data_IF_602660727709
#
_entry.id   IF_602660727709
#
_cell.length_a   1.000
_cell.length_b   1.000
_cell.length_c   1.000
_cell.angle_alpha   90.00
_cell.angle_beta   90.00
_cell.angle_gamma   90.00
#
_symmetry.space_group_name_H-M   'P 1'
#
loop_
_entity.id
_entity.type
_entity.pdbx_description
1 polymer ?
#
# COMPACT_ATOMS: atom_id res chain seq x y z
N UNK A 1 -17.55 -53.89 55.78
CA UNK A 1 -17.83 -53.60 54.54
C UNK A 1 -17.04 -52.13 53.79
N UNK A 2 -16.08 -52.49 52.62
CA UNK A 2 -15.32 -51.71 52.15
C UNK A 2 -15.84 -50.97 51.38
N UNK A 3 -15.87 -49.51 51.34
CA UNK A 3 -16.52 -48.48 50.34
C UNK A 3 -15.34 -48.08 49.75
N UNK A 4 -15.47 -48.76 47.98
CA UNK A 4 -13.80 -48.13 47.52
C UNK A 4 -14.26 -47.08 46.84
N UNK A 5 -13.66 -45.51 47.11
CA UNK A 5 -13.81 -44.74 46.37
C UNK A 5 -12.92 -44.24 45.16
N UNK A 6 -13.98 -44.01 43.98
CA UNK A 6 -13.48 -44.00 42.60
C UNK A 6 -13.01 -42.57 42.57
N UNK A 7 -11.54 -42.08 42.30
CA UNK A 7 -11.35 -40.72 41.84
C UNK A 7 -11.33 -40.59 40.38
N UNK A 8 -12.36 -39.75 39.65
CA UNK A 8 -12.13 -39.56 38.31
C UNK A 8 -11.66 -38.12 38.57
N UNK A 9 -10.40 -38.49 37.57
CA UNK A 9 -9.26 -37.07 37.34
C UNK A 9 -10.16 -36.88 36.07
N UNK A 10 -10.43 -35.75 36.19
CA UNK A 10 -10.84 -34.84 34.95
C UNK A 10 -9.73 -34.18 34.34
N UNK A 11 -9.28 -34.65 33.29
CA UNK A 11 -8.20 -33.82 32.27
C UNK A 11 -9.03 -33.18 31.61
N UNK A 12 -8.68 -31.87 31.88
CA UNK A 12 -9.11 -30.49 31.34
C UNK A 12 -7.80 -30.43 29.66
N UNK A 13 -8.23 -30.95 28.57
CA UNK A 13 -7.25 -31.06 27.48
C UNK A 13 -8.40 -29.46 26.80
N UNK A 14 -6.52 -28.38 27.56
CA UNK A 14 -6.58 -27.22 26.77
C UNK A 14 -6.31 -27.28 25.72
N UNK A 15 -7.79 -26.81 24.65
CA UNK A 15 -7.25 -26.29 23.11
C UNK A 15 -5.98 -25.25 22.97
N UNK A 16 -5.12 -25.63 22.69
CA UNK A 16 -3.74 -24.50 22.25
C UNK A 16 -4.46 -23.82 20.76
N UNK A 17 -5.14 -22.63 21.08
CA UNK A 17 -5.34 -22.05 19.78
C UNK A 17 -4.25 -21.24 19.07
N UNK A 18 -3.38 -21.69 17.81
CA UNK A 18 -2.51 -21.48 17.73
C UNK A 18 -2.93 -20.21 16.89
N UNK A 19 -2.00 -19.36 17.08
CA UNK A 19 -1.83 -18.04 16.82
C UNK A 19 -1.75 -18.13 14.66
N UNK A 20 -2.88 -17.68 14.20
CA UNK A 20 -2.18 -17.72 12.83
C UNK A 20 -1.04 -16.77 12.54
N UNK A 21 -0.59 -17.69 11.21
CA UNK A 21 0.87 -17.19 10.67
C UNK A 21 0.55 -15.60 9.98
N UNK A 22 1.35 -14.95 9.91
CA UNK A 22 1.47 -13.72 9.53
C UNK A 22 1.36 -13.68 7.93
N UNK A 23 1.10 -12.54 7.16
CA UNK A 23 1.31 -12.66 5.25
C UNK A 23 2.68 -12.59 5.69
N UNK A 24 3.01 -12.69 4.32
CA UNK A 24 4.71 -12.25 3.96
C UNK A 24 4.68 -11.49 3.02
N UNK A 25 6.21 -10.13 3.03
CA UNK A 25 5.98 -9.53 2.08
C UNK A 25 7.00 -9.65 1.54
N UNK A 26 7.03 -9.34 -0.28
CA UNK A 26 8.12 -9.56 -1.03
C UNK A 26 7.76 -8.42 -1.47
N UNK A 27 9.66 -7.36 -1.58
CA UNK A 27 9.72 -6.18 -2.34
C UNK A 27 9.73 -6.29 -3.69
N UNK A 28 8.70 -5.54 -4.35
CA UNK A 28 8.95 -4.78 -5.61
C UNK A 28 9.83 -3.97 -6.10
N UNK A 29 9.93 -2.67 -6.01
CA UNK A 29 10.44 -1.61 -6.07
C UNK A 29 10.32 -0.44 -5.26
N UNK A 30 11.11 0.55 -5.90
CA UNK A 30 10.81 1.58 -5.00
C UNK A 30 10.52 2.76 -6.47
N UNK A 31 9.25 3.59 -6.10
CA UNK A 31 8.80 5.04 -7.07
C UNK A 31 9.22 5.63 -6.48
N UNK A 32 9.87 6.77 -7.03
CA UNK A 32 9.82 8.07 -7.01
C UNK A 32 8.75 9.10 -7.96
N UNK A 33 8.16 9.91 -7.00
CA UNK A 33 7.35 10.93 -7.73
C UNK A 33 7.75 12.31 -7.44
N UNK A 34 8.02 12.84 -8.23
CA UNK A 34 8.12 14.81 -8.51
C UNK A 34 6.94 15.44 -8.93
N UNK A 35 6.47 16.35 -7.77
CA UNK A 35 5.59 16.83 -7.09
C UNK A 35 5.48 18.56 -7.37
N UNK A 36 4.02 19.12 -8.04
CA UNK A 36 3.81 20.28 -8.63
C UNK A 36 3.56 20.99 -6.90
N UNK A 37 3.12 22.51 -7.30
CA UNK A 37 1.98 22.94 -6.13
C UNK A 37 0.93 22.42 -5.91
N UNK A 38 0.54 22.61 -4.71
CA UNK A 38 -0.55 22.35 -4.27
C UNK A 38 -1.90 22.87 -4.36
N UNK A 39 -3.15 22.56 -4.96
CA UNK A 39 -4.18 22.79 -5.08
C UNK A 39 -5.05 22.59 -4.06
N UNK A 40 -5.58 23.69 -3.14
CA UNK A 40 -6.39 23.24 -2.25
C UNK A 40 -7.50 23.97 -3.03
N UNK A 41 -8.80 23.05 -2.80
CA UNK A 41 -10.16 23.46 -3.39
C UNK A 41 -11.44 23.60 -2.70
N UNK A 42 -10.62 23.85 -1.32
CA UNK A 42 -11.30 24.31 -0.19
C UNK A 42 -12.72 23.47 0.75
N UNK A 43 -12.87 23.60 1.54
CA UNK A 43 -13.86 22.68 2.58
C UNK A 43 -14.92 21.95 1.43
N UNK A 44 -15.52 20.84 1.40
CA UNK A 44 -16.11 19.98 0.44
C UNK A 44 -17.03 19.31 1.75
N UNK A 45 -17.82 18.16 1.08
CA UNK A 45 -18.80 17.03 1.83
C UNK A 45 -17.73 16.25 2.57
N UNK A 46 -16.39 15.77 1.82
CA UNK A 46 -15.69 14.87 2.40
C UNK A 46 -14.48 15.54 3.09
N UNK A 47 -14.66 16.44 3.44
CA UNK A 47 -13.30 17.15 4.27
C UNK A 47 -12.67 18.43 3.15
N UNK A 48 -11.69 18.78 3.31
CA UNK A 48 -10.92 19.64 2.20
C UNK A 48 -9.97 18.64 1.54
N UNK A 49 -10.16 18.47 0.09
CA UNK A 49 -9.65 18.25 -1.12
C UNK A 49 -8.19 18.83 -1.53
N UNK A 50 -7.13 18.14 -1.59
CA UNK A 50 -5.88 18.66 -2.47
C UNK A 50 -5.97 17.71 -3.61
N UNK A 51 -5.96 18.85 -4.22
CA UNK A 51 -4.93 18.54 -6.34
C UNK A 51 -3.20 18.71 -5.79
N UNK A 52 -2.35 17.64 -5.87
CA UNK A 52 -0.90 17.74 -6.12
C UNK A 52 -0.52 17.11 -7.37
N UNK A 53 -0.32 17.92 -8.30
CA UNK A 53 -0.15 17.32 -9.82
C UNK A 53 1.31 16.08 -9.50
N UNK A 54 1.18 15.31 -10.17
CA UNK A 54 2.72 14.35 -10.48
C UNK A 54 3.66 14.69 -11.95
N UNK A 55 4.61 15.32 -11.66
CA UNK A 55 5.37 15.95 -12.77
C UNK A 55 6.11 15.23 -13.45
N UNK A 56 6.49 13.73 -12.75
CA UNK A 56 7.13 12.72 -13.68
C UNK A 56 7.83 12.11 -12.13
N UNK A 57 8.52 11.17 -12.40
CA UNK A 57 9.77 10.26 -11.43
C UNK A 57 10.40 9.15 -11.83
N UNK A 58 10.43 7.98 -10.96
CA UNK A 58 11.35 7.11 -12.26
C UNK A 58 10.48 5.61 -11.11
N UNK A 59 10.55 4.56 -11.27
CA UNK A 59 10.08 3.40 -10.80
C UNK A 59 11.81 2.03 -11.15
N UNK A 60 11.99 1.99 -9.72
CA UNK A 60 13.04 0.82 -10.01
C UNK A 60 13.21 -0.14 -9.10
N UNK A 61 13.45 -1.50 -9.39
CA UNK A 61 13.43 -2.33 -8.33
C UNK A 61 13.94 -3.73 -9.12
N UNK A 62 13.62 -5.02 -8.22
CA UNK A 62 13.76 -6.38 -8.69
C UNK A 62 12.91 -6.87 -10.10
N UNK A 63 11.70 -6.08 -9.53
CA UNK A 63 10.51 -6.27 -10.10
C UNK A 63 10.27 -5.50 -11.78
N UNK A 64 11.00 -4.58 -11.66
CA UNK A 64 10.88 -3.87 -13.13
C UNK A 64 11.39 -2.44 -13.04
N UNK A 65 11.50 -1.99 -13.95
CA UNK A 65 12.40 -0.72 -13.96
C UNK A 65 11.44 0.61 -15.30
N UNK A 66 11.12 1.70 -14.61
CA UNK A 66 10.31 2.58 -15.61
C UNK A 66 10.26 4.33 -15.53
N UNK A 67 9.76 4.85 -16.19
CA UNK A 67 9.52 6.30 -16.18
C UNK A 67 7.80 6.60 -15.21
N UNK A 68 8.60 7.27 -14.50
CA UNK A 68 6.45 7.64 -13.99
C UNK A 68 6.72 9.24 -14.70
N UNK A 69 4.98 8.69 -15.52
CA UNK A 69 4.70 10.27 -16.63
C UNK A 69 4.96 11.57 -16.28
N UNK A 70 4.57 12.61 -16.43
CA UNK A 70 3.93 13.74 -16.06
C UNK A 70 2.12 13.94 -16.04
N UNK A 71 1.71 12.86 -15.50
CA UNK A 71 0.05 13.05 -15.47
C UNK A 71 -0.20 12.31 -14.98
N UNK A 72 -1.35 13.06 -13.79
CA UNK A 72 -1.67 12.41 -12.55
C UNK A 72 -1.51 13.52 -11.40
N UNK A 73 -2.20 12.84 -10.67
CA UNK A 73 -2.06 13.67 -9.41
C UNK A 73 -2.43 13.06 -8.16
N UNK A 74 -2.00 13.42 -7.02
CA UNK A 74 -2.90 12.98 -5.74
C UNK A 74 -3.80 14.32 -4.98
N UNK A 75 -5.02 13.34 -5.56
CA UNK A 75 -6.51 13.63 -5.17
C UNK A 75 -6.67 13.38 -3.46
N UNK A 76 -5.71 13.62 -2.86
CA UNK A 76 -5.84 13.37 -1.37
C UNK A 76 -6.71 14.81 -0.51
N UNK A 77 -7.18 14.08 0.35
CA UNK A 77 -8.17 14.85 1.31
C UNK A 77 -7.91 14.50 2.80
N UNK A 78 -8.05 15.74 3.51
CA UNK A 78 -8.13 16.72 4.76
C UNK A 78 -9.62 16.00 5.48
N UNK A 79 -9.10 14.93 6.07
CA UNK A 79 -10.35 14.39 6.63
C UNK A 79 -11.17 15.55 8.03
N UNK A 80 -12.44 16.12 8.52
CA UNK A 80 -13.24 16.73 9.46
C UNK A 80 -12.07 16.50 10.95
N UNK A 81 -11.53 15.22 10.97
CA UNK A 81 -10.56 15.35 12.12
C UNK A 81 -8.76 16.03 12.15
N UNK A 82 -8.88 16.70 10.91
CA UNK A 82 -7.54 16.93 10.35
C UNK A 82 -6.48 15.97 9.97
N UNK A 83 -6.67 14.68 9.20
CA UNK A 83 -6.10 13.99 9.32
C UNK A 83 -6.12 13.54 7.52
N UNK A 84 -4.50 13.02 7.00
CA UNK A 84 -4.37 13.26 5.59
C UNK A 84 -4.86 12.07 4.90
N UNK A 85 -5.18 11.97 4.23
CA UNK A 85 -5.38 10.39 3.33
C UNK A 85 -4.58 10.91 1.82
N UNK A 86 -3.81 10.18 1.36
CA UNK A 86 -3.37 10.20 -0.11
C UNK A 86 -4.59 9.04 -1.08
N UNK A 87 -4.56 9.82 -1.90
CA UNK A 87 -5.61 9.47 -3.39
C UNK A 87 -4.60 9.47 -4.67
N UNK A 88 -3.39 9.02 -4.61
CA UNK A 88 -2.59 9.77 -6.20
C UNK A 88 -2.42 8.15 -7.09
N UNK A 89 -2.96 8.87 -7.84
CA UNK A 89 -2.96 7.91 -9.68
C UNK A 89 -1.80 8.84 -10.26
N UNK A 90 -1.27 7.68 -11.42
CA UNK A 90 0.07 7.71 -11.73
C UNK A 90 0.00 6.79 -12.80
N UNK A 91 0.63 7.10 -14.11
CA UNK A 91 1.13 5.97 -14.84
C UNK A 91 2.43 6.11 -15.33
N UNK A 92 2.92 4.68 -15.06
CA UNK A 92 4.64 4.58 -15.64
C UNK A 92 4.90 3.60 -16.42
N UNK A 93 5.59 4.50 -17.75
CA UNK A 93 6.12 3.28 -18.50
C UNK A 93 7.34 3.07 -17.70
N UNK A 94 7.17 1.73 -18.47
CA UNK A 94 8.11 0.55 -18.05
C UNK A 94 9.59 0.72 -18.93
N UNK A 95 10.22 -0.08 -19.27
CA UNK A 95 11.80 -0.56 -19.71
C UNK A 95 11.43 -1.08 -20.90
N UNK A 96 10.48 -1.72 -21.34
CA UNK A 96 9.60 -2.25 -22.36
C UNK A 96 9.16 -1.26 -23.30
N UNK A 97 8.86 -0.38 -22.68
CA UNK A 97 7.92 0.75 -23.22
C UNK A 97 6.35 0.97 -23.25
N UNK A 98 5.70 -0.29 -22.52
CA UNK A 98 4.52 -0.97 -22.04
C UNK A 98 4.47 0.04 -20.50
N UNK A 99 2.74 0.51 -20.60
CA UNK A 99 2.48 1.28 -19.76
C UNK A 99 1.77 0.30 -18.19
N UNK A 100 1.83 1.07 -17.43
CA UNK A 100 1.13 0.42 -15.91
C UNK A 100 0.46 1.66 -15.18
N UNK A 101 -0.47 1.72 -14.95
CA UNK A 101 -1.45 2.15 -14.49
C UNK A 101 -1.19 2.24 -12.63
N UNK A 102 -0.74 3.26 -11.65
CA UNK A 102 -0.64 3.06 -10.36
C UNK A 102 -1.91 3.59 -9.82
N UNK A 103 -2.58 2.97 -8.75
CA UNK A 103 -3.34 4.15 -7.32
C UNK A 103 -2.67 3.92 -6.24
N UNK A 104 -2.82 4.77 -5.52
CA UNK A 104 -1.77 4.50 -4.24
C UNK A 104 -3.07 5.37 -3.53
N UNK A 105 -3.58 4.94 -2.39
CA UNK A 105 -4.34 5.76 -1.49
C UNK A 105 -3.84 4.75 0.12
N UNK A 106 -4.01 5.91 1.22
CA UNK A 106 -3.85 5.68 2.66
C UNK A 106 -4.25 6.72 3.34
N UNK A 107 -3.84 6.26 5.09
CA UNK A 107 -3.70 7.51 5.80
C UNK A 107 -1.88 7.76 5.77
N UNK A 108 -2.15 8.90 6.03
CA UNK A 108 -0.94 9.58 6.61
C UNK A 108 -0.87 9.14 8.31
N UNK A 109 0.17 8.81 8.66
CA UNK A 109 0.31 8.10 10.17
C UNK A 109 1.25 8.72 10.86
N UNK A 110 2.35 9.42 10.08
CA UNK A 110 2.94 10.31 10.96
C UNK A 110 3.06 11.89 10.02
N UNK A 111 3.94 12.77 10.77
CA UNK A 111 3.93 14.11 9.45
C UNK A 111 4.83 13.80 8.05
N UNK A 112 5.70 12.82 7.81
CA UNK A 112 5.95 12.47 7.05
C UNK A 112 5.91 10.87 6.08
N UNK A 113 5.16 10.15 6.63
CA UNK A 113 5.08 8.82 6.12
C UNK A 113 3.70 8.17 6.26
N UNK A 114 3.38 8.02 5.05
CA UNK A 114 1.91 7.19 5.17
C UNK A 114 2.24 5.79 4.69
N UNK A 115 0.95 5.04 4.65
CA UNK A 115 0.89 3.68 4.30
C UNK A 115 -0.34 3.75 3.53
N UNK A 116 0.23 3.04 2.22
CA UNK A 116 -0.56 3.01 1.42
C UNK A 116 -1.18 1.80 0.95
N UNK A 117 -2.30 1.30 0.21
CA UNK A 117 -2.31 0.34 -0.36
C UNK A 117 -2.01 0.45 -1.85
N UNK A 118 -1.65 -0.51 -2.65
CA UNK A 118 -1.61 0.33 -3.93
C UNK A 118 -2.35 -0.73 -5.11
N UNK A 119 -3.33 -0.47 -6.14
CA UNK A 119 -3.69 -1.17 -7.37
C UNK A 119 -3.44 -0.63 -8.41
N UNK A 120 -2.72 -1.77 -9.34
CA UNK A 120 -2.26 -1.81 -10.55
C UNK A 120 -2.82 -2.09 -12.08
N UNK A 121 -2.66 -1.77 -13.01
CA UNK A 121 -3.37 -2.16 -13.81
C UNK A 121 -2.93 -1.58 -14.99
N UNK A 122 -2.85 -2.95 -16.22
CA UNK A 122 -1.62 -2.74 -17.22
C UNK A 122 -2.24 -4.00 -18.02
N UNK A 123 -2.14 -3.97 -19.27
CA UNK A 123 -2.50 -4.58 -20.59
C UNK A 123 -0.87 -5.01 -21.09
N UNK A 124 -0.09 -4.50 -20.58
CA UNK A 124 1.84 -5.52 -20.67
C UNK A 124 1.34 -6.96 -20.30
N UNK A 125 1.76 -8.56 -21.21
CA UNK A 125 1.39 -9.74 -21.31
C UNK A 125 3.05 -9.38 -19.62
N UNK A 126 3.74 -9.15 -19.92
CA UNK A 126 5.14 -9.14 -19.12
C UNK A 126 4.60 -8.55 -17.56
N UNK A 127 4.20 -7.68 -17.56
CA UNK A 127 3.96 -7.17 -15.89
C UNK A 127 2.10 -7.41 -15.79
N UNK A 128 1.40 -8.42 -16.42
CA UNK A 128 -0.40 -8.80 -15.85
C UNK A 128 -0.30 -9.38 -14.56
N UNK A 129 0.99 -9.79 -14.32
CA UNK A 129 0.81 -10.51 -12.82
C UNK A 129 0.90 -9.35 -11.74
N UNK A 130 0.52 -8.00 -12.25
CA UNK A 130 0.80 -6.31 -11.39
C UNK A 130 -0.86 -6.49 -10.98
N UNK A 131 -1.66 -6.62 -11.83
CA UNK A 131 -3.32 -6.94 -11.80
C UNK A 131 -4.02 -7.59 -10.71
N UNK A 132 -2.99 -8.96 -10.44
CA UNK A 132 -3.73 -9.70 -9.50
C UNK A 132 -3.10 -9.92 -8.17
N UNK A 133 -2.27 -8.90 -7.85
CA UNK A 133 -1.42 -8.70 -6.66
C UNK A 133 -2.21 -7.58 -6.03
N UNK A 134 -2.46 -8.04 -4.42
CA UNK A 134 -2.69 -7.01 -3.00
C UNK A 134 -0.78 -6.31 -3.26
N UNK A 135 -1.02 -4.90 -3.36
CA UNK A 135 0.50 -4.23 -2.86
C UNK A 135 0.24 -3.43 -2.24
N UNK A 136 1.13 -3.34 -0.65
CA UNK A 136 1.49 -2.27 -0.01
C UNK A 136 2.51 -1.38 0.02
N UNK A 137 2.83 -0.10 0.67
CA UNK A 137 3.96 0.56 0.22
C UNK A 137 3.76 1.78 1.90
N UNK A 138 5.22 1.54 1.97
CA UNK A 138 5.47 2.86 3.33
C UNK A 138 5.86 3.93 2.04
N UNK A 139 5.07 5.12 2.51
CA UNK A 139 5.12 6.42 1.44
C UNK A 139 6.11 7.55 2.20
N UNK A 140 6.88 7.82 1.72
CA UNK A 140 8.30 9.08 2.92
C UNK A 140 7.70 10.10 2.10
N UNK A 141 7.69 11.30 2.70
CA UNK A 141 7.73 12.76 1.85
C UNK A 141 9.03 13.36 2.58
N UNK A 142 10.22 13.03 2.07
CA UNK A 142 11.25 13.98 2.60
C UNK A 142 11.25 15.12 1.87
N UNK A 143 10.34 15.89 1.27
CA UNK A 143 10.85 17.10 0.47
C UNK A 143 10.38 17.14 -0.77
N UNK A 144 10.63 17.92 -2.06
CA UNK A 144 10.08 18.66 -2.77
C UNK A 144 9.33 16.95 -3.22
N UNK A 145 9.87 16.08 -3.36
CA UNK A 145 9.37 14.65 -3.67
C UNK A 145 9.01 13.66 -2.91
N UNK A 146 7.93 12.71 -3.03
CA UNK A 146 8.01 11.26 -2.80
C UNK A 146 8.36 10.19 -2.52
N UNK A 147 8.61 9.26 -1.96
CA UNK A 147 8.95 8.19 -1.57
C UNK A 147 8.30 6.83 -1.66
N UNK A 148 7.66 5.73 -2.75
CA UNK A 148 7.24 4.43 -2.17
C UNK A 148 7.78 3.50 -2.28
N UNK A 149 8.23 2.72 -1.35
CA UNK A 149 8.67 1.24 -0.99
C UNK A 149 7.58 0.42 -1.17
N UNK A 150 7.47 -0.63 -2.28
CA UNK A 150 6.40 -0.89 -2.32
C UNK A 150 6.58 -2.79 -2.59
N UNK A 151 5.66 -3.60 -1.95
CA UNK A 151 5.90 -4.67 -1.69
C UNK A 151 4.36 -5.45 -2.18
N UNK A 152 4.68 -6.67 -1.98
CA UNK A 152 3.40 -7.79 -2.69
C UNK A 152 2.93 -8.47 -0.74
N UNK A 153 2.32 -7.97 -0.74
CA UNK A 153 1.64 -9.27 0.18
C UNK A 153 1.58 -10.52 -0.17
N UNK A 154 2.02 -11.44 0.13
CA UNK A 154 1.76 -13.36 -0.32
C UNK A 154 0.63 -13.40 1.33
N UNK A 155 -0.03 -14.47 1.07
CA UNK A 155 -0.43 -15.45 2.22
C UNK A 155 0.78 -16.33 3.06
N UNK A 156 0.97 -16.40 4.03
CA UNK A 156 2.44 -17.75 4.68
C UNK A 156 2.41 -18.65 3.31
N UNK A 157 3.45 -19.54 3.89
CA UNK A 157 3.58 -20.30 2.71
C UNK A 157 3.20 -21.70 3.78
N UNK A 158 1.91 -22.13 3.29
CA UNK A 158 1.40 -23.55 4.18
C UNK A 158 2.86 -25.02 4.05
#
# INVERSE_FOLDING_TARGET
>A
MLISAFFVIASSIGAATATPEAPTLTYLFRMNLTLSSTINTGPGPAGTRLAIPITGGSLSGPKGEGTVLPIGADFGAIDALGNFNVDAHSVVQMDDGSYVYSHSAGPLISGTTALDRLKFETGSSKYSWLNEILAVAVTDFPGPWVSLDVWQVKPHSA
#
